data_IF_930711274720
#
_entry.id   IF_930711274720
#
_cell.length_a   1.000
_cell.length_b   1.000
_cell.length_c   1.000
_cell.angle_alpha   90.00
_cell.angle_beta   90.00
_cell.angle_gamma   90.00
#
_symmetry.space_group_name_H-M   'P 1'
#
loop_
_entity.id
_entity.type
_entity.pdbx_description
1 polymer ?
#
# COMPACT_ATOMS: atom_id res chain seq x y z
N UNK A 1 -17.17 -11.65 43.03
CA UNK A 1 -16.70 -12.58 42.13
C UNK A 1 -16.30 -12.08 41.03
N UNK A 2 -14.37 -12.46 40.74
CA UNK A 2 -13.78 -12.03 39.42
C UNK A 2 -14.72 -12.35 38.31
N UNK A 3 -14.68 -11.81 37.30
CA UNK A 3 -14.90 -12.62 36.31
C UNK A 3 -13.62 -12.95 35.38
N UNK A 4 -13.66 -14.40 35.50
CA UNK A 4 -12.92 -14.43 34.45
C UNK A 4 -13.25 -14.45 33.11
N UNK A 5 -12.02 -13.21 32.55
CA UNK A 5 -12.30 -12.79 31.43
C UNK A 5 -11.57 -13.91 30.81
N UNK A 6 -12.49 -14.65 29.93
CA UNK A 6 -11.97 -15.44 29.34
C UNK A 6 -10.63 -14.93 28.35
N UNK A 7 -9.23 -15.36 28.49
CA UNK A 7 -8.34 -14.44 27.23
C UNK A 7 -8.97 -14.44 26.16
N UNK A 8 -8.73 -13.21 25.26
CA UNK A 8 -9.41 -12.79 24.55
C UNK A 8 -8.85 -13.86 23.57
N UNK A 9 -9.44 -13.66 22.39
CA UNK A 9 -8.84 -14.55 21.01
C UNK A 9 -7.68 -14.01 20.64
N UNK A 10 -6.43 -14.55 19.88
CA UNK A 10 -5.21 -13.98 19.54
C UNK A 10 -5.46 -13.11 18.01
N UNK A 11 -6.66 -13.05 17.72
CA UNK A 11 -6.63 -12.48 16.40
C UNK A 11 -7.26 -10.90 16.71
N UNK A 12 -8.78 -11.07 17.28
CA UNK A 12 -8.80 -10.10 18.53
C UNK A 12 -7.95 -9.02 18.61
N UNK A 13 -7.32 -9.63 19.71
CA UNK A 13 -6.40 -8.91 20.35
C UNK A 13 -5.35 -8.10 19.64
N UNK A 14 -4.62 -8.86 18.49
CA UNK A 14 -4.01 -8.53 17.34
C UNK A 14 -4.81 -7.45 16.77
N UNK A 15 -5.99 -7.70 16.25
CA UNK A 15 -6.57 -6.39 15.37
C UNK A 15 -6.99 -5.33 16.17
N UNK A 16 -7.35 -5.27 17.30
CA UNK A 16 -7.36 -4.27 18.30
C UNK A 16 -6.14 -3.43 18.65
N UNK A 17 -5.07 -3.99 18.70
CA UNK A 17 -3.72 -3.49 19.37
C UNK A 17 -3.27 -2.58 18.10
N UNK A 18 -3.69 -3.67 16.75
CA UNK A 18 -2.85 -2.57 15.46
C UNK A 18 -3.79 -1.70 15.12
N UNK A 19 -4.91 -1.18 15.47
CA UNK A 19 -5.59 -0.58 15.03
C UNK A 19 -5.10 0.75 14.33
N UNK A 20 -4.28 1.48 15.77
CA UNK A 20 -4.13 3.06 15.43
C UNK A 20 -2.83 2.80 14.23
N UNK A 21 -1.90 1.81 14.43
CA UNK A 21 -0.69 1.93 13.45
C UNK A 21 -1.23 1.49 12.04
N UNK A 22 -2.60 0.55 11.92
CA UNK A 22 -3.29 0.15 10.52
C UNK A 22 -3.85 1.80 10.09
N UNK A 23 -3.86 2.41 11.11
CA UNK A 23 -4.99 3.93 10.68
C UNK A 23 -3.33 4.90 10.25
N UNK A 24 -2.72 4.78 11.05
CA UNK A 24 -1.52 5.93 10.09
C UNK A 24 -0.94 5.12 8.67
N UNK A 25 -0.88 3.47 8.48
CA UNK A 25 -0.16 2.95 7.75
C UNK A 25 -1.22 3.29 6.10
N UNK A 26 -2.59 3.14 6.75
CA UNK A 26 -3.16 3.60 5.55
C UNK A 26 -3.15 4.98 4.94
N UNK A 27 -2.96 5.88 6.42
CA UNK A 27 -2.69 7.61 5.83
C UNK A 27 -1.06 7.64 5.61
N UNK A 28 -0.26 6.84 5.74
CA UNK A 28 1.17 6.82 5.17
C UNK A 28 0.93 7.91 3.41
N UNK A 29 1.71 8.95 3.14
CA UNK A 29 1.66 9.90 1.60
C UNK A 29 1.44 8.75 0.92
N UNK A 30 2.22 7.89 0.65
CA UNK A 30 2.17 6.98 -0.64
C UNK A 30 1.16 6.23 -0.87
N UNK A 31 0.21 5.65 0.66
CA UNK A 31 -0.68 5.19 0.37
C UNK A 31 -2.26 5.86 -0.03
N UNK A 32 -1.83 6.90 0.62
CA UNK A 32 -2.94 8.01 0.16
C UNK A 32 -3.05 8.48 -0.88
N UNK A 33 -1.74 8.65 -1.69
CA UNK A 33 -1.95 8.79 -2.93
C UNK A 33 -1.87 7.45 -4.25
N UNK A 34 -1.51 6.89 -3.61
CA UNK A 34 -2.08 5.35 -4.16
C UNK A 34 -3.34 5.30 -4.07
N UNK A 35 -4.51 5.01 -3.07
CA UNK A 35 -5.48 5.52 -2.96
C UNK A 35 -6.63 6.24 -3.68
N UNK A 36 -6.08 7.27 -4.21
CA UNK A 36 -6.68 8.35 -5.05
C UNK A 36 -6.29 8.24 -6.51
N UNK A 37 -5.71 7.12 -6.66
CA UNK A 37 -5.30 6.51 -7.90
C UNK A 37 -4.37 7.64 -9.04
N UNK A 38 -2.94 8.36 -7.90
CA UNK A 38 -1.99 9.27 -8.10
C UNK A 38 -0.45 8.01 -8.39
N UNK A 39 -1.19 6.76 -8.37
CA UNK A 39 0.18 5.96 -8.41
C UNK A 39 0.73 6.02 -9.80
N UNK A 40 2.01 6.27 -9.58
CA UNK A 40 2.82 6.17 -11.00
C UNK A 40 3.81 4.88 -11.23
N UNK A 41 4.04 4.64 -12.87
CA UNK A 41 4.73 3.75 -13.11
C UNK A 41 6.11 3.46 -12.07
N UNK A 42 6.49 4.49 -11.97
CA UNK A 42 7.91 3.85 -11.45
C UNK A 42 7.35 3.94 -9.70
N UNK A 43 6.81 4.74 -8.75
CA UNK A 43 6.03 4.22 -7.90
C UNK A 43 5.28 2.69 -7.50
N UNK A 44 4.63 2.41 -8.20
CA UNK A 44 4.35 0.79 -8.40
C UNK A 44 5.20 0.19 -8.48
N UNK A 45 6.32 0.49 -9.75
CA UNK A 45 7.73 -0.45 -9.39
C UNK A 45 8.10 -0.94 -8.10
N UNK A 46 8.49 0.24 -7.62
CA UNK A 46 9.30 0.42 -6.35
C UNK A 46 8.52 -0.01 -5.12
N UNK A 47 7.39 -0.29 -4.80
CA UNK A 47 6.72 -1.01 -4.02
C UNK A 47 6.52 -2.63 -4.77
N UNK A 48 6.31 -3.18 -5.68
CA UNK A 48 6.34 -3.67 -5.70
C UNK A 48 8.12 -5.30 -5.86
N UNK A 49 8.83 -4.63 -6.05
CA UNK A 49 10.17 -4.77 -6.07
C UNK A 49 10.38 -4.90 -4.08
N UNK A 50 9.95 -4.19 -3.77
CA UNK A 50 10.19 -3.69 -2.19
C UNK A 50 9.48 -5.41 -1.25
N UNK A 51 8.30 -5.56 -2.06
CA UNK A 51 7.83 -6.73 -1.84
C UNK A 51 8.26 -7.65 -2.06
N UNK A 52 8.56 -8.17 -3.09
CA UNK A 52 9.23 -9.08 -3.43
C UNK A 52 10.40 -9.29 -2.31
N UNK A 53 11.42 -8.35 -1.90
CA UNK A 53 12.32 -8.71 -1.38
C UNK A 53 11.71 -9.39 0.44
N UNK A 54 10.91 -8.85 0.77
CA UNK A 54 10.08 -8.60 2.37
C UNK A 54 9.36 -10.39 2.26
N UNK A 55 8.66 -10.62 0.62
CA UNK A 55 8.03 -11.79 0.81
C UNK A 55 9.08 -12.71 0.65
N UNK A 56 9.95 -12.81 0.06
CA UNK A 56 11.55 -13.99 0.21
C UNK A 56 11.49 -14.48 1.08
N UNK A 57 12.19 -12.90 2.22
CA UNK A 57 12.71 -13.33 3.34
C UNK A 57 11.43 -13.69 4.29
N UNK A 58 10.07 -13.33 4.40
CA UNK A 58 9.39 -13.86 5.03
C UNK A 58 8.43 -15.98 4.65
N UNK A 59 8.76 -15.52 3.58
CA UNK A 59 8.64 -16.92 3.49
C UNK A 59 9.68 -18.05 3.40
N UNK A 60 11.02 -17.56 3.13
CA UNK A 60 11.89 -18.04 3.86
C UNK A 60 11.72 -18.72 5.04
N UNK A 61 11.81 -17.18 5.94
CA UNK A 61 11.47 -18.21 7.54
C UNK A 61 10.29 -18.82 7.97
N UNK A 62 9.29 -18.84 7.15
CA UNK A 62 7.89 -19.88 6.94
C UNK A 62 8.63 -21.20 6.74
N UNK A 63 9.21 -21.20 5.97
CA UNK A 63 9.89 -22.05 5.28
C UNK A 63 10.57 -23.06 6.34
N UNK A 64 11.53 -22.09 7.10
CA UNK A 64 12.67 -22.74 8.06
C UNK A 64 11.34 -23.02 9.25
N UNK A 65 10.45 -22.78 9.58
CA UNK A 65 9.27 -23.01 11.13
C UNK A 65 8.24 -23.54 10.48
N UNK A 66 7.82 -24.14 9.30
CA UNK A 66 6.63 -24.79 8.86
C UNK A 66 6.24 -26.37 9.66
N UNK A 67 7.31 -26.78 10.94
CA UNK A 67 6.46 -27.83 11.20
C UNK A 67 6.72 -27.62 12.79
N UNK A 68 7.28 -26.35 13.36
CA UNK A 68 7.11 -26.06 14.53
C UNK A 68 6.05 -24.98 14.84
N UNK A 69 5.55 -26.26 16.20
CA UNK A 69 4.33 -26.01 16.56
C UNK A 69 3.84 -24.42 16.78
N UNK A 70 5.07 -23.57 17.11
CA UNK A 70 4.47 -21.53 17.45
C UNK A 70 3.93 -21.19 16.48
N UNK A 71 4.39 -21.73 15.05
CA UNK A 71 3.89 -21.50 13.67
C UNK A 71 2.89 -22.60 12.40
N UNK A 72 3.15 -23.92 12.72
CA UNK A 72 2.56 -24.58 11.72
C UNK A 72 1.37 -24.85 11.77
N UNK A 73 0.40 -24.19 12.78
CA UNK A 73 -1.35 -24.25 12.16
C UNK A 73 -1.50 -23.55 11.14
N UNK A 74 -0.81 -21.72 11.18
CA UNK A 74 -0.83 -21.34 10.15
C UNK A 74 0.25 -21.10 8.48
N UNK A 75 0.95 -22.61 8.39
CA UNK A 75 1.15 -22.91 7.48
C UNK A 75 0.26 -23.03 6.34
N UNK A 76 0.10 -22.41 5.11
CA UNK A 76 -0.88 -22.11 4.13
C UNK A 76 -0.02 -21.59 3.10
N UNK A 77 1.56 -22.24 2.50
CA UNK A 77 2.15 -22.17 1.25
C UNK A 77 1.14 -22.00 -0.32
N UNK A 78 0.40 -22.93 -0.72
CA UNK A 78 -0.09 -23.04 -1.94
C UNK A 78 -1.66 -21.97 -1.77
N UNK A 79 -2.15 -21.28 -0.82
CA UNK A 79 -2.69 -20.48 -0.55
C UNK A 79 -2.58 -18.69 -0.63
N UNK A 80 -1.18 -18.58 0.10
CA UNK A 80 -1.23 -17.80 0.82
C UNK A 80 0.42 -17.47 -0.16
N UNK A 81 1.50 -18.02 -0.30
CA UNK A 81 2.87 -17.74 -0.78
C UNK A 81 2.91 -16.27 -2.12
N UNK A 82 3.38 -15.66 -1.74
CA UNK A 82 3.52 -14.13 -2.95
C UNK A 82 4.87 -14.75 -3.45
N UNK A 83 5.64 -14.93 -3.25
CA UNK A 83 6.99 -15.30 -3.89
C UNK A 83 6.88 -15.29 -5.72
N UNK A 84 6.11 -16.26 -5.53
CA UNK A 84 6.39 -17.11 -7.24
C UNK A 84 5.33 -15.80 -8.10
N UNK A 85 4.29 -15.47 -7.73
CA UNK A 85 3.69 -14.26 -8.45
C UNK A 85 4.59 -12.77 -8.38
N UNK A 86 5.22 -12.44 -7.24
CA UNK A 86 5.94 -11.31 -7.65
C UNK A 86 7.30 -11.41 -8.47
N UNK A 87 7.74 -12.68 -8.65
CA UNK A 87 8.94 -12.84 -9.51
C UNK A 87 7.94 -13.07 -11.39
N UNK A 88 6.75 -13.32 -11.20
CA UNK A 88 6.09 -12.83 -12.78
C UNK A 88 5.75 -11.49 -12.30
N UNK A 89 5.25 -10.54 -11.25
CA UNK A 89 5.32 -9.30 -11.62
C UNK A 89 6.59 -8.36 -11.85
N UNK A 90 7.60 -8.92 -11.21
CA UNK A 90 9.27 -8.65 -11.86
C UNK A 90 9.21 -8.51 -13.46
N UNK A 91 8.75 -9.70 -13.66
CA UNK A 91 9.68 -10.15 -15.00
C UNK A 91 8.69 -8.93 -15.89
N UNK A 92 7.34 -8.33 -15.32
CA UNK A 92 6.71 -7.97 -16.50
C UNK A 92 6.95 -6.54 -16.33
N UNK A 93 7.17 -5.79 -14.88
CA UNK A 93 7.70 -4.73 -14.67
C UNK A 93 9.02 -3.83 -14.94
N UNK A 94 9.97 -5.16 -15.04
CA UNK A 94 11.40 -4.45 -15.18
C UNK A 94 11.99 -5.80 -15.87
N UNK A 95 11.29 -6.40 -16.90
CA UNK A 95 11.54 -7.21 -18.13
C UNK A 95 12.66 -8.77 -17.33
N UNK A 96 13.14 -9.02 -18.58
CA UNK A 96 13.82 -10.61 -18.21
C UNK A 96 14.84 -10.82 -17.10
N UNK A 97 15.71 -9.65 -16.81
CA UNK A 97 16.76 -9.04 -16.22
C UNK A 97 16.76 -8.89 -14.86
N UNK A 98 15.12 -8.63 -14.48
CA UNK A 98 14.69 -7.87 -13.25
C UNK A 98 15.39 -8.18 -11.95
N UNK A 99 16.11 -9.43 -11.87
CA UNK A 99 16.76 -9.81 -10.75
C UNK A 99 18.56 -8.87 -10.41
N UNK A 100 18.73 -8.36 -11.49
CA UNK A 100 20.27 -7.71 -11.47
C UNK A 100 19.38 -6.11 -11.31
N UNK A 101 18.49 -5.61 -11.66
CA UNK A 101 18.28 -4.49 -11.82
C UNK A 101 16.86 -3.90 -10.71
N UNK A 102 15.95 -4.16 -9.62
CA UNK A 102 15.23 -4.18 -8.79
C UNK A 102 16.12 -3.50 -7.52
N UNK A 103 15.69 -2.10 -7.07
CA UNK A 103 16.01 -1.65 -6.12
C UNK A 103 16.09 -2.66 -4.65
N UNK A 104 17.28 -2.46 -3.91
CA UNK A 104 17.25 -3.02 -2.30
C UNK A 104 17.49 -2.07 -1.57
N UNK A 105 16.28 -0.99 -1.14
CA UNK A 105 16.83 0.12 -0.45
C UNK A 105 16.82 -0.22 1.47
N UNK A 106 17.33 0.99 1.95
CA UNK A 106 17.63 0.81 3.25
C UNK A 106 16.35 0.26 3.80
N UNK A 107 15.30 0.71 4.10
CA UNK A 107 13.81 0.11 4.23
C UNK A 107 13.50 -0.96 4.31
N UNK A 108 13.32 -1.69 2.89
CA UNK A 108 13.42 -3.05 2.13
C UNK A 108 14.61 -3.92 3.35
N UNK A 109 15.88 -2.98 3.66
CA UNK A 109 17.03 -4.24 4.39
C UNK A 109 16.41 -3.93 5.63
N UNK A 110 15.97 -3.49 6.11
CA UNK A 110 15.32 -3.14 7.58
C UNK A 110 14.28 -4.37 8.07
N UNK A 111 13.36 -4.10 7.34
CA UNK A 111 12.51 -5.08 7.24
C UNK A 111 12.82 -6.34 7.33
N UNK A 112 13.33 -6.97 6.02
CA UNK A 112 14.25 -8.27 5.31
C UNK A 112 14.79 -8.53 6.83
N UNK A 113 15.71 -7.95 6.95
CA UNK A 113 16.68 -8.12 8.34
C UNK A 113 15.66 -8.40 9.89
N UNK A 114 14.57 -7.73 10.12
CA UNK A 114 13.93 -8.12 11.38
C UNK A 114 13.15 -9.59 10.64
N UNK A 115 12.65 -10.05 9.56
CA UNK A 115 12.16 -11.08 9.49
C UNK A 115 13.17 -12.63 9.43
N UNK A 116 14.41 -11.61 9.02
CA UNK A 116 15.63 -13.20 9.48
C UNK A 116 15.61 -13.61 10.83
N UNK A 117 15.88 -12.24 11.86
CA UNK A 117 15.75 -11.88 13.25
C UNK A 117 14.47 -13.26 13.68
N UNK A 118 13.48 -12.38 13.69
CA UNK A 118 12.75 -13.54 14.29
C UNK A 118 12.32 -14.84 13.66
N UNK A 119 12.43 -14.83 12.28
CA UNK A 119 12.34 -16.41 11.68
C UNK A 119 13.45 -17.48 12.62
N UNK A 120 14.99 -17.01 12.73
CA UNK A 120 15.86 -17.25 13.44
C UNK A 120 16.19 -17.62 14.79
N UNK A 121 15.62 -16.81 15.45
CA UNK A 121 15.50 -16.55 16.86
C UNK A 121 14.37 -16.15 17.68
N UNK A 122 13.27 -16.03 17.23
CA UNK A 122 11.95 -15.83 18.18
C UNK A 122 10.61 -16.21 17.41
N UNK A 123 11.00 -17.46 16.80
CA UNK A 123 9.77 -18.28 15.57
C UNK A 123 8.47 -18.07 16.04
N UNK A 124 8.54 -18.20 17.24
CA UNK A 124 6.57 -18.13 17.96
C UNK A 124 6.34 -16.58 17.91
N UNK A 125 7.55 -15.51 17.28
CA UNK A 125 6.83 -14.11 17.07
C UNK A 125 7.02 -13.80 15.45
N UNK A 126 7.01 -15.06 14.45
CA UNK A 126 6.85 -15.27 13.36
C UNK A 126 5.06 -14.70 12.50
N UNK A 127 3.96 -15.45 13.10
CA UNK A 127 2.83 -15.07 12.99
C UNK A 127 2.33 -13.53 13.20
N UNK A 128 3.11 -12.78 13.98
CA UNK A 128 2.56 -11.42 13.62
C UNK A 128 3.21 -10.56 12.51
N UNK A 129 4.38 -10.61 11.59
CA UNK A 129 4.72 -10.72 10.62
C UNK A 129 3.59 -11.19 9.50
N UNK A 130 2.84 -12.51 9.39
CA UNK A 130 2.37 -13.18 8.50
C UNK A 130 0.80 -12.60 8.23
N UNK A 131 0.27 -12.32 9.81
CA UNK A 131 -0.76 -11.77 10.27
C UNK A 131 -0.82 -10.69 9.12
N UNK A 132 0.00 -9.45 9.81
CA UNK A 132 0.04 -8.51 8.96
C UNK A 132 0.34 -8.24 7.80
N UNK A 133 0.66 -8.86 6.94
CA UNK A 133 1.27 -8.85 5.54
C UNK A 133 -0.26 -9.33 5.05
N UNK A 134 -0.51 -11.14 5.29
CA UNK A 134 -1.51 -11.48 4.52
C UNK A 134 -2.70 -11.46 4.69
N UNK A 135 -3.15 -11.10 5.77
CA UNK A 135 -4.64 -10.35 5.91
C UNK A 135 -4.48 -9.40 5.50
N UNK A 136 -3.81 -8.46 5.24
CA UNK A 136 -3.63 -6.76 4.79
C UNK A 136 -4.22 -7.31 2.93
N UNK A 137 -3.57 -8.23 2.43
CA UNK A 137 -3.57 -8.34 0.99
C UNK A 137 -4.84 -8.87 0.39
N UNK A 138 -5.24 -9.55 1.63
CA UNK A 138 -6.86 -10.73 1.41
C UNK A 138 -7.58 -9.51 2.35
N UNK A 139 -7.28 -8.26 1.82
CA UNK A 139 -8.19 -7.10 2.58
C UNK A 139 -8.21 -5.75 1.61
N UNK A 140 -7.21 -5.08 2.06
CA UNK A 140 -6.91 -3.45 1.52
C UNK A 140 -6.22 -4.13 -0.01
N UNK A 141 -5.03 -5.11 -0.02
CA UNK A 141 -4.79 -5.58 -1.45
C UNK A 141 -5.93 -5.71 -2.55
N UNK A 142 -7.07 -6.13 -2.30
CA UNK A 142 -8.02 -6.21 -3.76
C UNK A 142 -8.60 -5.04 -3.91
N UNK A 143 -8.91 -3.92 -2.73
CA UNK A 143 -8.60 -2.74 -3.49
C UNK A 143 -7.82 -1.91 -4.37
N UNK A 144 -6.61 -2.22 -3.20
CA UNK A 144 -5.36 -1.55 -4.13
C UNK A 144 -5.08 -2.10 -5.88
N UNK A 145 -5.39 -3.63 -5.95
CA UNK A 145 -5.78 -4.04 -7.37
C UNK A 145 -6.53 -3.29 -8.10
N UNK A 146 -7.74 -2.69 -8.12
CA UNK A 146 -8.33 -2.58 -8.72
C UNK A 146 -8.33 -0.92 -9.38
N UNK A 147 -7.31 -0.45 -7.94
CA UNK A 147 -6.85 0.99 -8.37
C UNK A 147 -5.76 1.12 -9.29
N UNK A 148 -4.45 0.27 -9.30
CA UNK A 148 -3.58 0.43 -9.86
C UNK A 148 -4.04 -0.52 -11.23
N UNK A 149 -5.05 -1.33 -11.15
CA UNK A 149 -5.22 -1.78 -12.38
C UNK A 149 -5.94 -0.60 -13.63
N UNK A 150 -6.62 0.38 -12.85
CA UNK A 150 -7.37 1.68 -13.77
C UNK A 150 -6.37 2.84 -13.63
N UNK A 151 -5.30 3.06 -12.75
CA UNK A 151 -3.97 3.97 -12.79
C UNK A 151 -3.34 3.95 -13.75
N UNK A 152 -2.58 2.60 -13.69
CA UNK A 152 -1.22 2.43 -14.49
C UNK A 152 -2.13 1.73 -16.10
N UNK A 153 -3.29 1.78 -16.47
CA UNK A 153 -4.00 1.14 -17.76
C UNK A 153 -3.50 -0.06 -18.09
N UNK A 154 -3.70 -1.29 -16.74
CA UNK A 154 -3.20 -2.26 -16.93
C UNK A 154 -4.42 -3.50 -17.60
N UNK A 155 -4.01 -4.65 -18.49
CA UNK A 155 -4.90 -5.29 -19.15
C UNK A 155 -5.40 -6.55 -17.69
N UNK A 156 -7.28 -6.62 -18.20
CA UNK A 156 -7.91 -7.65 -17.79
C UNK A 156 -7.65 -8.75 -17.32
N UNK A 157 -6.66 -9.26 -18.12
CA UNK A 157 -6.14 -10.57 -17.95
C UNK A 157 -4.87 -10.51 -16.74
N UNK A 158 -4.66 -9.53 -15.41
CA UNK A 158 -4.00 -9.31 -14.85
C UNK A 158 -2.71 -9.53 -14.75
N UNK A 159 -2.25 -9.22 -15.78
CA UNK A 159 -0.28 -9.40 -15.79
C UNK A 159 -0.25 -7.89 -15.14
N UNK A 160 0.87 -8.04 -14.70
CA UNK A 160 1.40 -7.00 -13.50
C UNK A 160 0.89 -7.11 -12.28
N UNK A 161 -0.05 -7.50 -11.72
CA UNK A 161 -1.06 -7.78 -10.91
C UNK A 161 -0.74 -9.09 -10.16
N UNK A 162 -0.30 -10.38 -10.20
CA UNK A 162 -0.10 -11.45 -9.83
C UNK A 162 0.07 -11.33 -8.53
N UNK A 163 0.68 -10.72 -7.77
CA UNK A 163 0.53 -10.61 -6.42
C UNK A 163 -0.68 -10.76 -5.41
N UNK A 164 -1.87 -9.40 -5.82
CA UNK A 164 -3.05 -9.51 -5.83
C UNK A 164 -4.02 -10.51 -6.02
N UNK A 165 -3.76 -11.39 -6.64
CA UNK A 165 -4.53 -12.55 -6.91
C UNK A 165 -4.16 -14.07 -6.39
N UNK A 166 -5.21 -14.66 -5.89
CA UNK A 166 -5.11 -15.51 -5.44
C UNK A 166 -5.78 -16.80 -5.86
N UNK A 167 -5.22 -17.32 -6.46
CA UNK A 167 -6.10 -18.49 -7.22
C UNK A 167 -6.31 -19.77 -6.26
N UNK A 168 -5.44 -20.06 -5.55
CA UNK A 168 -6.13 -21.45 -4.35
C UNK A 168 -6.92 -20.92 -3.09
N UNK A 169 -7.64 -19.22 -3.93
CA UNK A 169 -8.65 -19.03 -2.22
C UNK A 169 -9.98 -18.69 -3.04
N UNK A 170 -10.79 -19.27 -3.02
CA UNK A 170 -12.42 -19.45 -3.81
C UNK A 170 -13.19 -17.70 -3.22
N UNK A 171 -13.02 -18.25 -1.41
CA UNK A 171 -13.47 -16.78 -1.06
C UNK A 171 -12.38 -16.19 0.36
N UNK A 172 -12.07 -15.00 0.01
CA UNK A 172 -10.80 -14.65 0.59
C UNK A 172 -11.78 -14.14 2.44
N UNK A 173 -12.77 -14.06 2.82
CA UNK A 173 -13.61 -13.62 3.54
C UNK A 173 -13.69 -14.93 4.04
N UNK A 174 -14.28 -15.81 3.59
CA UNK A 174 -14.51 -17.11 4.68
C UNK A 174 -13.14 -17.91 4.78
N UNK A 175 -11.53 -17.60 3.91
CA UNK A 175 -10.18 -17.94 4.13
C UNK A 175 -9.39 -16.71 5.33
N UNK A 176 -10.06 -15.87 5.41
CA UNK A 176 -9.60 -14.60 6.61
C UNK A 176 -9.78 -15.62 7.95
N UNK A 177 -11.12 -15.61 7.79
CA UNK A 177 -11.71 -16.85 8.60
C UNK A 177 -11.47 -17.32 9.50
N UNK A 178 -11.29 -18.69 8.59
CA UNK A 178 -10.02 -20.05 8.50
C UNK A 178 -8.47 -19.51 9.49
N UNK A 179 -8.34 -18.91 8.61
CA UNK A 179 -6.52 -18.05 9.21
C UNK A 179 -6.68 -17.44 10.66
N UNK A 180 -7.59 -16.66 11.24
CA UNK A 180 -8.07 -16.24 12.59
C UNK A 180 -8.00 -17.14 13.30
N UNK A 181 -8.85 -18.52 13.12
CA UNK A 181 -9.03 -19.41 13.89
C UNK A 181 -7.96 -20.50 13.96
N UNK A 182 -7.01 -20.40 13.17
CA UNK A 182 -5.66 -20.88 13.35
C UNK A 182 -4.88 -20.46 13.82
N UNK A 183 -4.97 -18.99 13.63
CA UNK A 183 -4.15 -18.42 15.02
C UNK A 183 -4.51 -18.55 16.42
N UNK A 184 -5.97 -18.38 16.78
CA UNK A 184 -6.16 -18.55 17.93
C UNK A 184 -6.06 -19.93 18.64
N UNK A 185 -5.73 -21.11 17.91
CA UNK A 185 -4.97 -22.25 18.29
C UNK A 185 -3.68 -22.18 18.86
N UNK A 186 -3.13 -21.20 18.61
CA UNK A 186 -1.55 -21.35 18.74
C UNK A 186 -1.18 -21.39 20.17
N UNK A 187 -0.62 -22.22 21.22
CA UNK A 187 -0.65 -22.58 22.20
C UNK A 187 0.70 -21.05 22.84
N UNK A 188 0.26 -20.05 23.84
CA UNK A 188 1.38 -19.16 23.95
C UNK A 188 0.85 -18.67 25.35
N UNK A 189 2.13 -18.62 26.01
CA UNK A 189 1.70 -17.78 27.54
C UNK A 189 1.55 -16.36 27.12
N UNK A 190 1.10 -15.81 28.34
CA UNK A 190 0.38 -14.30 28.24
C UNK A 190 1.95 -13.41 27.90
N UNK A 191 3.30 -13.78 27.98
CA UNK A 191 4.51 -12.99 27.83
C UNK A 191 4.63 -13.43 26.82
N UNK A 192 4.13 -14.30 25.98
CA UNK A 192 4.56 -14.56 24.52
C UNK A 192 3.82 -13.84 23.81
N UNK A 193 2.62 -13.72 24.28
CA UNK A 193 1.05 -13.05 23.30
C UNK A 193 1.25 -11.79 23.34
N UNK A 194 1.94 -11.12 24.67
CA UNK A 194 2.23 -9.61 24.49
C UNK A 194 3.44 -9.71 23.87
N UNK A 195 4.35 -10.05 23.20
CA UNK A 195 5.61 -9.79 22.31
C UNK A 195 5.16 -9.69 21.09
N UNK A 196 3.84 -11.14 20.53
CA UNK A 196 3.34 -11.25 19.68
C UNK A 196 2.30 -9.72 18.92
N UNK A 197 2.00 -9.06 19.89
CA UNK A 197 1.38 -7.77 20.08
C UNK A 197 2.25 -6.82 19.67
N UNK A 198 3.17 -6.80 20.10
CA UNK A 198 3.88 -5.55 20.02
C UNK A 198 4.73 -6.00 18.72
N UNK A 199 5.34 -7.00 18.29
CA UNK A 199 5.98 -7.38 16.99
C UNK A 199 5.18 -7.20 16.34
N UNK A 200 3.47 -7.48 15.88
CA UNK A 200 2.52 -7.06 15.05
C UNK A 200 2.48 -5.39 14.71
N UNK A 201 2.98 -4.36 15.58
CA UNK A 201 3.09 -3.18 15.82
C UNK A 201 4.31 -2.65 15.10
N UNK A 202 5.14 -3.33 14.55
CA UNK A 202 6.68 -3.30 14.61
C UNK A 202 6.74 -3.55 13.33
N UNK A 203 6.17 -4.71 12.50
CA UNK A 203 5.59 -5.55 11.20
C UNK A 203 4.78 -3.95 10.75
N UNK A 204 3.72 -3.50 11.34
CA UNK A 204 3.06 -2.06 10.79
C UNK A 204 4.07 -0.81 10.75
N UNK A 205 4.85 -0.49 12.02
CA UNK A 205 6.10 0.39 11.80
C UNK A 205 6.85 0.59 10.39
N UNK A 206 7.35 -0.59 10.16
CA UNK A 206 8.30 -1.42 8.78
C UNK A 206 7.45 -0.78 7.76
N UNK A 207 6.41 -0.97 7.68
CA UNK A 207 5.67 -0.93 6.58
C UNK A 207 5.94 0.56 6.57
N UNK A 208 4.88 1.50 7.20
CA UNK A 208 5.24 2.72 7.17
C UNK A 208 6.53 3.30 7.01
N UNK A 209 7.66 2.93 7.19
CA UNK A 209 8.81 3.72 6.89
C UNK A 209 9.52 2.96 5.73
N UNK A 210 8.71 2.35 5.11
CA UNK A 210 8.71 1.69 3.86
C UNK A 210 8.30 3.10 3.04
N UNK A 211 6.88 3.08 3.22
CA UNK A 211 5.88 3.63 2.40
C UNK A 211 6.34 5.41 2.49
N UNK A 212 7.27 5.55 3.98
CA UNK A 212 7.64 6.94 3.46
C UNK A 212 8.99 7.23 2.89
N UNK A 213 9.68 6.38 2.66
CA UNK A 213 11.68 6.14 1.95
C UNK A 213 10.68 6.17 0.49
N UNK A 214 9.89 4.99 0.12
CA UNK A 214 9.20 5.16 -1.24
C UNK A 214 8.67 6.43 -1.92
N UNK A 215 8.43 7.75 -0.88
CA UNK A 215 7.52 8.46 -1.36
C UNK A 215 8.64 9.61 -1.51
N UNK A 216 9.79 9.54 -0.44
CA UNK A 216 11.01 10.20 -0.48
C UNK A 216 11.68 10.08 -1.96
N UNK A 217 11.86 9.09 -2.26
CA UNK A 217 12.35 8.80 -3.28
C UNK A 217 12.02 9.34 -4.67
N UNK A 218 10.25 9.03 -4.42
CA UNK A 218 9.50 9.70 -6.06
C UNK A 218 9.72 11.20 -5.97
N UNK A 219 9.34 11.76 -4.76
CA UNK A 219 10.01 13.40 -4.79
C UNK A 219 11.08 13.53 -5.13
N UNK A 220 11.92 13.10 -5.07
CA UNK A 220 13.65 13.53 -5.36
C UNK A 220 13.86 13.57 -6.79
N UNK A 221 13.37 12.29 -7.09
CA UNK A 221 13.56 12.23 -9.00
C UNK A 221 12.53 13.19 -9.52
N UNK A 222 11.75 14.07 -9.15
CA UNK A 222 10.62 14.59 -9.73
C UNK A 222 11.07 16.13 -9.79
N UNK A 223 12.42 16.40 -8.41
CA UNK A 223 12.80 17.48 -8.59
C UNK A 223 14.24 17.55 -9.80
N UNK A 224 14.55 16.78 -9.42
CA UNK A 224 16.08 16.78 -10.60
C UNK A 224 15.72 16.60 -11.97
N UNK A 225 14.44 16.22 -12.55
CA UNK A 225 13.98 16.43 -13.69
C UNK A 225 13.35 17.90 -14.18
N UNK A 226 13.15 18.83 -13.04
CA UNK A 226 12.54 19.92 -13.33
C UNK A 226 13.63 20.97 -14.21
N UNK A 227 13.14 21.26 -14.86
CA UNK A 227 14.61 21.82 -15.95
C UNK A 227 14.49 22.71 -15.37
N UNK A 228 15.98 23.13 -14.57
CA UNK A 228 16.89 24.51 -14.08
C UNK A 228 16.26 25.29 -14.62
N UNK A 229 15.87 26.50 -14.06
CA UNK A 229 15.55 27.97 -14.57
C UNK A 229 16.91 28.69 -14.87
N UNK A 230 17.28 28.69 -16.10
CA UNK A 230 18.32 29.06 -16.35
C UNK A 230 18.87 30.57 -15.99
N UNK A 231 19.79 30.88 -15.66
CA UNK A 231 20.85 31.90 -15.16
C UNK A 231 20.36 33.19 -15.61
N UNK A 232 19.85 34.35 -15.21
CA UNK A 232 19.38 35.58 -15.91
C UNK A 232 20.45 36.03 -17.06
N UNK A 233 19.88 36.99 -17.99
CA UNK A 233 20.68 37.60 -18.81
C UNK A 233 20.38 38.89 -18.76
N UNK A 234 20.85 39.92 -17.84
CA UNK A 234 20.69 41.34 -18.49
C UNK A 234 19.95 42.27 -18.51
N UNK A 235 19.70 43.51 -17.72
CA UNK A 235 18.98 44.40 -18.04
C UNK A 235 20.13 45.64 -18.86
N UNK A 236 19.64 45.90 -19.62
CA UNK A 236 20.44 47.29 -19.77
C UNK A 236 19.64 48.59 -20.96
N UNK A 237 18.92 49.14 -20.66
CA UNK A 237 18.68 51.05 -21.26
C UNK A 237 18.04 50.81 -22.48
N UNK A 238 17.13 51.63 -22.59
CA UNK A 238 16.30 52.89 -23.14
C UNK A 238 17.45 52.98 -24.51
N UNK A 239 16.54 53.11 -25.58
CA UNK A 239 16.84 54.67 -26.45
C UNK A 239 14.97 54.85 -26.77
N UNK A 240 14.83 56.38 -26.94
CA UNK A 240 13.92 56.68 -26.84
C UNK A 240 13.81 57.59 -28.55
N UNK A 241 12.68 57.79 -29.25
CA UNK A 241 12.28 58.56 -30.34
C UNK A 241 11.12 58.04 -30.81
N UNK A 242 10.29 59.58 -30.78
CA UNK A 242 8.79 60.24 -31.02
C UNK A 242 8.88 60.46 -32.70
N UNK A 243 8.00 60.19 -33.10
CA UNK A 243 6.88 61.25 -33.75
C UNK A 243 5.60 60.80 -34.38
N UNK A 244 4.65 61.42 -34.05
CA UNK A 244 3.50 61.76 -34.70
C UNK A 244 2.31 60.68 -34.83
N UNK A 245 0.93 61.35 -34.65
CA UNK A 245 -0.29 61.11 -35.26
C UNK A 245 -1.05 62.07 -35.61
N UNK A 246 -2.26 62.27 -36.29
CA UNK A 246 -3.28 61.46 -35.81
C UNK A 246 -3.95 61.46 -37.26
N UNK A 247 -5.14 60.73 -37.66
CA UNK A 247 -6.56 60.69 -37.77
C UNK A 247 -7.63 59.88 -37.23
N UNK A 248 -9.20 60.30 -37.09
CA UNK A 248 -10.53 59.87 -37.07
C UNK A 248 -10.72 58.72 -37.21
N UNK A 249 -11.77 58.23 -36.31
CA UNK A 249 -13.08 57.07 -36.03
C UNK A 249 -14.06 57.44 -36.58
N UNK A 250 -15.24 57.06 -37.20
CA UNK A 250 -15.61 55.96 -35.87
C UNK A 250 -16.53 54.65 -36.20
N UNK A 251 -17.28 54.32 -35.40
CA UNK A 251 -18.35 53.27 -34.64
C UNK A 251 -18.64 52.17 -34.93
N UNK A 252 -19.67 51.65 -33.81
CA UNK A 252 -20.12 50.47 -33.91
C UNK A 252 -20.25 49.33 -32.61
N UNK A 253 -21.27 49.87 -31.74
CA UNK A 253 -21.58 49.02 -30.83
C UNK A 253 -22.84 49.29 -30.75
N UNK A 254 -23.64 47.98 -29.55
CA UNK A 254 -23.63 46.90 -29.71
C UNK A 254 -25.30 46.38 -29.68
N UNK A 255 -26.06 44.82 -30.27
CA UNK A 255 -26.31 44.63 -28.57
C UNK A 255 -26.14 43.35 -27.75
N UNK A 256 -26.47 43.45 -26.70
CA UNK A 256 -26.86 41.87 -25.66
C UNK A 256 -28.18 41.17 -26.08
N UNK A 257 -27.64 40.10 -25.87
CA UNK A 257 -28.92 38.76 -25.09
C UNK A 257 -28.37 38.03 -25.25
N UNK A 258 -28.27 37.26 -23.83
CA UNK A 258 -28.74 36.39 -22.81
C UNK A 258 -29.89 35.38 -23.59
N UNK A 259 -28.89 34.12 -23.06
CA UNK A 259 -30.20 33.09 -22.02
C UNK A 259 -29.44 32.06 -21.60
N UNK A 260 -29.13 31.75 -20.91
CA UNK A 260 -29.04 30.68 -20.14
C UNK A 260 -28.69 29.44 -20.59
N UNK A 261 -27.40 28.80 -20.21
CA UNK A 261 -27.25 27.28 -20.12
C UNK A 261 -27.81 26.97 -19.31
N UNK A 262 -28.58 25.86 -18.64
CA UNK A 262 -28.99 25.41 -17.04
C UNK A 262 -27.52 25.27 -16.28
N UNK A 263 -27.80 24.71 -15.55
CA UNK A 263 -26.89 23.85 -14.48
C UNK A 263 -27.22 22.58 -14.60
N UNK A 264 -26.13 21.84 -15.76
CA UNK A 264 -26.49 20.07 -15.12
C UNK A 264 -26.16 19.97 -13.71
N UNK A 265 -26.99 19.57 -13.23
CA UNK A 265 -27.19 18.49 -11.74
C UNK A 265 -26.68 17.75 -11.57
N UNK A 266 -25.16 17.81 -11.67
CA UNK A 266 -23.95 16.90 -10.83
C UNK A 266 -24.66 16.14 -9.62
N UNK A 267 -25.40 14.95 -9.82
CA UNK A 267 -25.11 14.13 -8.45
C UNK A 267 -23.34 13.86 -7.83
N UNK A 268 -23.26 14.52 -7.03
CA UNK A 268 -22.49 14.37 -5.66
C UNK A 268 -22.91 13.28 -4.81
N UNK A 269 -23.15 11.99 -4.97
CA UNK A 269 -23.58 11.01 -4.06
C UNK A 269 -22.18 10.43 -3.06
N UNK A 270 -21.66 11.15 -2.40
CA UNK A 270 -21.06 10.38 -1.22
C UNK A 270 -20.45 8.86 -1.26
N UNK A 271 -19.33 9.02 -1.85
CA UNK A 271 -18.29 7.95 -1.47
C UNK A 271 -17.95 8.19 0.21
N UNK A 272 -18.55 8.42 1.17
CA UNK A 272 -18.39 8.00 2.58
C UNK A 272 -18.36 6.46 2.61
N UNK A 273 -17.65 5.68 1.92
CA UNK A 273 -17.75 4.18 2.51
C UNK A 273 -16.05 4.05 2.90
N UNK A 274 -15.63 4.27 4.22
CA UNK A 274 -14.54 3.95 4.85
C UNK A 274 -15.17 4.05 6.46
N UNK A 275 -16.21 4.27 6.45
CA UNK A 275 -17.31 4.36 7.84
C UNK A 275 -17.75 2.96 8.32
N UNK A 276 -18.61 2.10 7.56
CA UNK A 276 -19.78 1.02 7.39
C UNK A 276 -18.90 -0.18 7.24
N UNK A 277 -17.87 -0.53 7.92
CA UNK A 277 -17.31 -2.18 8.42
C UNK A 277 -17.19 -2.08 9.91
N UNK A 278 -17.99 -1.29 10.60
CA UNK A 278 -17.24 -1.70 12.10
C UNK A 278 -19.01 -2.01 12.70
N UNK A 279 -20.18 -2.20 12.11
CA UNK A 279 -21.26 -2.77 12.70
C UNK A 279 -22.04 -3.87 11.77
N UNK A 280 -21.13 -4.49 10.95
CA UNK A 280 -21.98 -5.75 10.93
C UNK A 280 -21.08 -7.42 11.11
N UNK A 281 -20.05 -7.06 11.68
CA UNK A 281 -19.46 -8.07 12.67
C UNK A 281 -19.90 -9.03 13.76
N UNK A 282 -20.87 -8.26 14.28
CA UNK A 282 -21.58 -8.30 15.75
C UNK A 282 -22.83 -9.41 15.27
N UNK A 283 -23.24 -9.75 13.86
CA UNK A 283 -24.31 -11.29 14.23
C UNK A 283 -24.21 -12.38 13.00
N UNK A 284 -23.02 -13.12 13.68
CA UNK A 284 -22.62 -14.07 12.91
C UNK A 284 -21.82 -15.08 13.76
N UNK A 285 -22.77 -16.33 14.53
CA UNK A 285 -22.25 -17.12 15.59
C UNK A 285 -20.66 -17.82 15.16
#
# INVERSE_FOLDING_TARGET
>A
GVRDHMPQDLSEALKEATKEVHTQAENAEFMRNFQKGQVTRDGFKLVMASLYHIYVALEEEIERNKESPVFAPVYFPEELHRKAALEQDLAFWYGPRWQEVIPYTPAMQRYVKRLHEVGRTEPELLVAHAYTRYLGDLSGGQVLKKIAQKALDLPSSGEGLAFFTFPNIASATKFKQLYRSRMNSLEMTPAVRQRVIEEAKTAFLLNIQLFEELQELLTHDTKDQSPSRAPGLRQRASNKVQDSAPVETPRGKPPLNTHSQAPLLRWVLTLSFLVATVAVGLYAM
#
